data_IF_532488563970
#
_entry.id   IF_532488563970
#
_cell.length_a   1.000
_cell.length_b   1.000
_cell.length_c   1.000
_cell.angle_alpha   90.00
_cell.angle_beta   90.00
_cell.angle_gamma   90.00
#
_symmetry.space_group_name_H-M   'P 1'
#
loop_
_entity.id
_entity.type
_entity.pdbx_description
1 polymer ?
#
# COMPACT_ATOMS: atom_id res chain seq x y z
N UNK A 1 -0.13 -3.59 12.44
CA UNK A 1 -1.42 -4.42 13.04
C UNK A 1 -2.10 -5.41 12.45
N UNK A 2 -2.45 -6.57 12.33
CA UNK A 2 -3.54 -7.52 11.55
C UNK A 2 -4.71 -7.93 11.77
N UNK A 3 -5.64 -7.74 11.13
CA UNK A 3 -7.07 -9.07 11.48
C UNK A 3 -7.91 -9.08 10.92
N UNK A 4 -8.67 -10.50 11.35
CA UNK A 4 -9.41 -10.96 10.20
C UNK A 4 -11.20 -11.28 10.56
N UNK A 5 -12.24 -10.70 9.75
CA UNK A 5 -13.68 -10.50 10.43
C UNK A 5 -14.18 -12.45 10.38
N UNK A 6 -13.15 -13.27 10.09
CA UNK A 6 -14.05 -14.74 9.95
C UNK A 6 -12.90 -15.64 9.80
N UNK A 7 -12.08 -15.80 9.92
CA UNK A 7 -10.73 -16.55 10.33
C UNK A 7 -9.50 -16.30 10.95
N UNK A 8 -9.10 -16.75 12.27
CA UNK A 8 -7.92 -16.47 12.32
C UNK A 8 -7.30 -17.58 13.45
N UNK A 9 -6.21 -17.82 13.37
CA UNK A 9 -5.96 -19.19 14.19
C UNK A 9 -4.12 -18.75 14.79
N UNK A 10 -4.17 -19.17 16.16
CA UNK A 10 -3.09 -19.17 16.83
C UNK A 10 -1.53 -19.24 16.50
N UNK A 11 -0.98 -18.25 16.38
CA UNK A 11 0.27 -18.15 15.59
C UNK A 11 0.37 -17.27 14.67
N UNK A 12 -0.75 -16.23 14.18
CA UNK A 12 -0.41 -15.63 13.74
C UNK A 12 -1.07 -15.41 12.12
N UNK A 13 -1.77 -16.60 11.94
CA UNK A 13 -2.52 -16.60 10.62
C UNK A 13 -4.05 -16.03 10.35
N UNK A 14 -4.58 -15.47 9.27
CA UNK A 14 -5.92 -15.13 9.06
C UNK A 14 -6.29 -15.57 7.38
N UNK A 15 -7.37 -15.15 7.54
CA UNK A 15 -7.97 -15.69 6.07
C UNK A 15 -8.48 -14.56 5.24
N UNK A 16 -8.36 -14.27 3.79
CA UNK A 16 -9.25 -13.62 3.07
C UNK A 16 -9.70 -14.52 1.93
N UNK A 17 -11.12 -14.83 1.85
CA UNK A 17 -11.69 -15.67 1.83
C UNK A 17 -13.30 -15.38 0.85
N UNK A 18 -13.61 -16.26 -0.27
CA UNK A 18 -15.02 -15.79 -0.85
C UNK A 18 -16.35 -16.80 -0.27
N UNK A 19 -17.48 -16.67 -0.23
CA UNK A 19 -18.37 -17.45 0.51
C UNK A 19 -18.27 -19.13 -0.46
N UNK A 20 -17.87 -19.03 -1.54
CA UNK A 20 -18.02 -20.91 -1.94
C UNK A 20 -16.69 -21.27 -1.98
N UNK A 21 -15.44 -20.52 -0.64
CA UNK A 21 -14.25 -21.43 -0.95
C UNK A 21 -14.50 -22.40 -0.52
N UNK A 22 -13.91 -23.27 -0.08
CA UNK A 22 -13.69 -24.84 0.32
C UNK A 22 -12.51 -24.99 1.25
N UNK A 23 -12.89 -26.03 2.45
CA UNK A 23 -11.95 -25.96 3.43
C UNK A 23 -11.14 -26.96 2.80
N UNK A 24 -9.74 -27.33 3.71
CA UNK A 24 -9.11 -28.58 3.03
C UNK A 24 -9.70 -29.60 3.39
N UNK A 25 -10.67 -29.70 4.72
CA UNK A 25 -11.27 -31.02 4.66
C UNK A 25 -12.55 -31.11 4.43
N UNK A 26 -13.14 -30.56 3.41
CA UNK A 26 -14.28 -30.71 2.74
C UNK A 26 -15.44 -29.45 3.53
N UNK A 27 -16.54 -29.29 2.62
CA UNK A 27 -17.40 -27.84 3.08
C UNK A 27 -17.03 -26.71 2.91
N UNK A 28 -17.98 -25.75 2.87
CA UNK A 28 -17.91 -24.04 3.11
C UNK A 28 -17.04 -23.82 4.24
N UNK A 29 -16.47 -22.78 3.97
CA UNK A 29 -16.07 -21.91 5.07
C UNK A 29 -16.99 -20.27 5.53
N UNK A 30 -16.60 -19.61 6.16
CA UNK A 30 -17.04 -18.30 6.30
C UNK A 30 -16.43 -17.40 5.47
N UNK A 31 -17.04 -16.57 4.30
CA UNK A 31 -16.44 -15.46 3.71
C UNK A 31 -15.68 -14.49 5.08
N UNK A 32 -14.48 -14.46 4.78
CA UNK A 32 -13.42 -13.90 5.91
C UNK A 32 -12.54 -12.59 4.68
N UNK A 33 -12.32 -11.61 5.54
CA UNK A 33 -11.29 -10.29 4.99
C UNK A 33 -10.20 -10.16 6.32
N UNK A 34 -9.37 -9.43 5.06
CA UNK A 34 -8.12 -9.03 6.66
C UNK A 34 -8.12 -7.58 6.60
N UNK A 35 -7.81 -7.00 7.56
CA UNK A 35 -7.23 -5.79 7.78
C UNK A 35 -5.74 -5.23 7.96
N UNK A 36 -4.90 -4.58 7.32
CA UNK A 36 -3.75 -4.22 8.02
C UNK A 36 -3.72 -2.76 8.33
N UNK A 37 -2.94 -2.05 9.74
CA UNK A 37 -3.41 -1.02 10.21
C UNK A 37 -1.64 -0.58 10.53
N UNK A 38 -1.17 0.47 10.22
CA UNK A 38 0.45 0.38 9.96
C UNK A 38 0.48 2.46 10.14
N UNK A 39 0.95 2.52 11.21
CA UNK A 39 1.41 3.98 12.29
C UNK A 39 2.62 4.09 11.31
N UNK A 40 2.16 5.54 10.56
CA UNK A 40 3.27 6.21 9.83
C UNK A 40 3.60 7.33 9.86
N UNK A 41 3.22 8.06 11.16
CA UNK A 41 3.08 9.50 11.40
C UNK A 41 4.65 9.29 11.84
N UNK A 42 5.08 9.04 12.81
CA UNK A 42 6.59 8.79 12.73
C UNK A 42 7.70 9.12 11.58
N UNK A 43 7.35 7.97 10.36
CA UNK A 43 8.47 8.00 9.40
C UNK A 43 8.35 9.16 8.91
N UNK A 44 6.98 9.77 8.40
CA UNK A 44 6.34 11.15 8.03
C UNK A 44 7.40 12.75 8.83
N UNK A 45 7.41 12.57 9.33
CA UNK A 45 7.56 13.07 10.39
C UNK A 45 9.52 13.08 10.22
N UNK A 46 9.73 12.22 10.28
CA UNK A 46 11.46 12.09 9.58
C UNK A 46 12.13 12.33 8.65
N UNK A 47 10.53 12.18 7.22
CA UNK A 47 10.81 12.97 6.13
C UNK A 47 11.21 14.38 5.84
N UNK A 48 9.67 14.63 6.71
CA UNK A 48 9.37 16.51 6.82
C UNK A 48 11.17 17.03 7.40
N UNK A 49 11.49 16.26 8.28
CA UNK A 49 12.71 16.37 9.11
C UNK A 49 13.99 16.70 8.59
N UNK A 50 14.13 15.52 7.59
CA UNK A 50 15.13 15.46 6.60
C UNK A 50 14.86 16.36 4.98
N UNK A 51 14.18 16.43 4.84
CA UNK A 51 13.76 16.83 2.97
C UNK A 51 13.08 18.44 3.07
N UNK A 52 12.54 18.54 4.37
CA UNK A 52 11.47 19.54 4.14
C UNK A 52 9.84 19.19 3.80
N UNK A 53 8.92 19.74 4.74
CA UNK A 53 7.56 19.64 4.47
C UNK A 53 7.12 19.86 2.90
N UNK A 54 6.75 18.84 2.16
CA UNK A 54 6.52 19.79 0.28
C UNK A 54 7.67 19.43 -0.47
N UNK A 55 9.38 19.17 0.11
CA UNK A 55 10.31 19.15 -0.87
C UNK A 55 10.42 17.70 -1.11
N UNK A 56 9.71 16.72 -0.50
CA UNK A 56 9.29 15.13 -1.64
C UNK A 56 8.40 14.70 -1.66
N UNK A 57 8.05 13.10 -2.33
CA UNK A 57 7.04 13.11 -2.85
C UNK A 57 7.00 11.59 -2.98
N UNK A 58 5.84 10.97 -2.32
CA UNK A 58 6.10 9.56 -2.96
C UNK A 58 5.56 9.01 -4.23
N UNK A 59 6.73 8.14 -4.95
CA UNK A 59 6.90 7.22 -5.80
C UNK A 59 6.27 6.17 -6.46
N UNK A 60 6.10 5.50 -5.27
CA UNK A 60 6.28 4.58 -5.05
C UNK A 60 5.32 3.58 -3.46
N UNK A 61 4.13 3.17 -3.55
CA UNK A 61 3.85 2.64 -2.33
C UNK A 61 3.73 0.82 -2.57
N UNK A 62 4.08 0.05 -1.63
CA UNK A 62 4.25 -1.71 -1.54
C UNK A 62 3.42 -2.02 -0.60
N UNK A 63 2.71 -2.69 -0.87
CA UNK A 63 2.27 -3.60 -0.02
C UNK A 63 3.44 -4.87 0.32
N UNK A 64 3.82 -5.17 1.02
CA UNK A 64 4.23 -7.09 0.90
C UNK A 64 3.68 -7.63 2.14
N UNK A 65 3.28 -8.82 2.04
CA UNK A 65 3.14 -9.73 2.99
C UNK A 65 3.33 -11.42 2.52
N UNK A 66 3.24 -12.26 3.46
CA UNK A 66 3.44 -13.66 3.49
C UNK A 66 2.12 -14.42 3.41
N UNK A 67 2.07 -15.06 2.48
CA UNK A 67 0.96 -16.18 2.36
C UNK A 67 1.00 -17.33 2.20
N UNK A 68 0.15 -18.30 3.00
CA UNK A 68 0.30 -19.79 2.22
C UNK A 68 -0.78 -20.08 1.26
N UNK A 69 -0.79 -21.31 0.63
CA UNK A 69 -1.86 -22.03 0.36
C UNK A 69 -2.05 -23.22 0.89
N UNK A 70 -1.18 -23.82 1.90
CA UNK A 70 -1.57 -24.84 2.64
C UNK A 70 -1.14 -24.27 3.65
N UNK A 71 -2.03 -23.98 4.59
CA UNK A 71 -2.28 -24.96 5.77
C UNK A 71 -2.77 -25.92 5.77
N UNK A 72 -1.98 -26.80 6.70
CA UNK A 72 -2.18 -28.18 7.02
C UNK A 72 -4.10 -28.18 8.10
N UNK A 73 -4.69 -27.64 7.62
CA UNK A 73 -5.82 -27.17 9.06
C UNK A 73 -6.96 -26.46 8.37
N UNK A 74 -8.12 -27.63 8.32
CA UNK A 74 -9.27 -27.33 7.96
C UNK A 74 -9.77 -25.86 8.63
N UNK A 75 -9.44 -25.35 8.98
CA UNK A 75 -10.06 -23.42 9.60
C UNK A 75 -9.66 -22.91 8.29
N UNK A 76 -9.11 -23.30 7.56
CA UNK A 76 -8.65 -21.89 6.38
C UNK A 76 -9.48 -22.54 5.21
N UNK A 77 -9.56 -21.62 4.01
CA UNK A 77 -10.47 -22.28 2.96
C UNK A 77 -9.38 -21.74 1.85
N UNK A 78 -9.23 -22.94 0.88
CA UNK A 78 -8.38 -23.29 -0.40
C UNK A 78 -9.29 -22.62 -1.31
N UNK A 79 -8.74 -21.88 -2.68
CA UNK A 79 -9.48 -21.83 -4.03
C UNK A 79 -8.74 -20.63 -4.58
N UNK A 80 -8.87 -20.78 -6.29
CA UNK A 80 -8.33 -20.10 -6.66
C UNK A 80 -9.35 -18.87 -6.77
N UNK A 81 -9.25 -17.53 -7.35
CA UNK A 81 -9.88 -16.65 -7.06
C UNK A 81 -9.54 -15.18 -7.48
N UNK A 82 -10.40 -14.09 -6.91
CA UNK A 82 -9.88 -12.92 -7.22
C UNK A 82 -9.64 -12.03 -5.80
N UNK A 83 -8.72 -11.15 -5.26
CA UNK A 83 -8.99 -10.27 -4.14
C UNK A 83 -8.80 -9.21 -4.98
N UNK A 84 -8.93 -7.81 -3.82
CA UNK A 84 -8.74 -6.23 -4.21
C UNK A 84 -8.07 -5.88 -2.58
N UNK A 85 -7.33 -4.89 -2.80
CA UNK A 85 -7.12 -4.08 -1.33
C UNK A 85 -7.63 -2.72 -1.80
N UNK A 86 -8.02 -2.53 -0.74
CA UNK A 86 -8.81 -1.24 -0.78
C UNK A 86 -8.17 -0.29 0.42
N UNK A 87 -8.11 1.37 0.45
CA UNK A 87 -7.67 2.11 1.30
C UNK A 87 -8.82 2.34 2.18
N UNK A 88 -8.88 3.01 3.28
CA UNK A 88 -10.04 3.33 4.53
C UNK A 88 -9.62 4.29 5.03
N UNK A 89 -10.08 6.06 4.78
CA UNK A 89 -9.54 6.99 4.90
C UNK A 89 -9.93 7.39 6.52
N UNK A 90 -10.90 6.67 7.30
CA UNK A 90 -11.20 6.49 8.47
C UNK A 90 -11.63 5.94 9.22
N UNK A 91 -11.02 5.07 10.00
CA UNK A 91 -10.90 3.96 10.35
C UNK A 91 -11.32 4.58 12.22
N UNK A 92 -12.30 4.21 12.81
CA UNK A 92 -12.59 4.35 14.46
C UNK A 92 -11.80 3.15 15.27
N UNK A 93 -11.37 2.31 14.64
CA UNK A 93 -11.43 1.00 14.95
C UNK A 93 -9.50 1.17 15.56
N UNK A 94 -9.73 0.56 16.90
CA UNK A 94 -8.46 0.25 17.56
C UNK A 94 -7.93 -1.68 17.73
N UNK A 95 -6.61 -1.67 17.44
CA UNK A 95 -5.87 -2.15 17.43
C UNK A 95 -6.29 -3.12 18.37
N UNK A 96 -6.60 -4.37 18.32
CA UNK A 96 -6.52 -5.63 19.61
C UNK A 96 -8.08 -5.36 20.21
N UNK A 97 -9.05 -4.41 20.27
CA UNK A 97 -10.51 -4.06 20.72
C UNK A 97 -11.47 -4.86 20.46
N UNK A 98 -11.47 -5.06 19.35
CA UNK A 98 -12.70 -5.32 18.36
C UNK A 98 -11.84 -6.03 17.08
N UNK A 99 -12.76 -6.84 16.62
CA UNK A 99 -12.52 -7.34 14.93
C UNK A 99 -13.41 -5.79 14.09
N UNK A 100 -12.83 -5.18 13.43
CA UNK A 100 -13.85 -3.97 13.00
C UNK A 100 -15.45 -4.86 12.26
N UNK A 101 -16.21 -3.81 12.36
CA UNK A 101 -17.55 -4.09 11.71
C UNK A 101 -17.11 -3.80 10.20
N UNK A 102 -16.64 -4.88 9.66
CA UNK A 102 -16.48 -4.82 7.90
C UNK A 102 -17.51 -5.26 6.80
N UNK A 103 -17.37 -4.25 5.70
CA UNK A 103 -18.38 -4.68 4.39
C UNK A 103 -18.00 -5.78 3.98
N UNK A 104 -18.80 -6.39 3.30
CA UNK A 104 -18.92 -7.90 3.32
C UNK A 104 -19.22 -8.01 1.77
N UNK A 105 -18.98 -6.32 1.50
CA UNK A 105 -19.23 -6.15 -0.54
C UNK A 105 -18.54 -5.27 -0.74
N UNK A 106 -18.34 -4.67 -2.27
CA UNK A 106 -17.55 -3.64 -2.53
C UNK A 106 -18.64 -2.44 -2.17
N UNK A 107 -19.84 -2.36 -2.66
CA UNK A 107 -20.81 -1.47 -1.81
C UNK A 107 -20.79 -0.82 -0.86
N UNK A 108 -20.77 -1.82 -0.10
CA UNK A 108 -20.87 -1.63 1.64
C UNK A 108 -19.27 -0.40 1.49
N UNK A 109 -18.10 -1.43 1.54
CA UNK A 109 -16.84 -0.34 1.54
C UNK A 109 -16.84 0.46 0.88
N UNK A 110 -17.78 0.97 -0.17
CA UNK A 110 -17.64 2.60 -1.13
C UNK A 110 -18.34 3.00 -0.03
N UNK A 111 -19.19 3.09 0.82
CA UNK A 111 -19.62 3.83 2.24
C UNK A 111 -18.79 4.47 2.97
N UNK A 112 -17.37 3.63 2.84
CA UNK A 112 -16.29 3.85 3.91
C UNK A 112 -15.78 4.74 3.57
N UNK A 113 -15.60 6.38 3.84
CA UNK A 113 -14.59 7.53 3.72
C UNK A 113 -13.08 6.61 2.97
N UNK A 114 -12.74 7.06 1.85
CA UNK A 114 -12.09 6.48 1.11
C UNK A 114 -11.85 5.39 0.34
N UNK A 115 -13.22 4.62 0.84
CA UNK A 115 -13.58 2.84 0.21
C UNK A 115 -13.03 2.96 -1.20
N UNK A 116 -11.73 2.79 -1.45
CA UNK A 116 -10.97 3.17 -2.90
C UNK A 116 -10.27 1.58 -3.63
N UNK A 117 -10.57 0.95 -4.62
CA UNK A 117 -9.62 -0.21 -5.19
C UNK A 117 -8.04 0.55 -5.27
N UNK A 118 -7.32 -0.47 -4.90
CA UNK A 118 -5.85 0.18 -4.70
C UNK A 118 -4.96 -0.46 -6.24
N UNK A 119 -5.42 -1.94 -6.19
CA UNK A 119 -5.55 -3.17 -7.08
C UNK A 119 -5.98 -3.08 -8.50
N UNK A 120 -7.16 -2.62 -8.50
CA UNK A 120 -8.42 -2.92 -9.47
C UNK A 120 -8.92 -4.12 -9.42
N UNK A 121 -7.93 -5.58 -9.12
CA UNK A 121 -8.40 -6.52 -8.99
C UNK A 121 -7.04 -7.65 -9.14
N UNK A 122 -6.72 -8.00 -8.28
CA UNK A 122 -5.63 -9.57 -8.60
C UNK A 122 -6.09 -10.67 -8.55
N UNK A 123 -5.94 -11.74 -9.84
CA UNK A 123 -6.02 -12.87 -10.25
C UNK A 123 -4.98 -14.10 -9.28
N UNK A 124 -5.38 -14.68 -8.17
CA UNK A 124 -4.57 -15.74 -7.44
C UNK A 124 -5.47 -16.77 -8.38
N UNK A 125 -4.45 -17.53 -9.06
CA UNK A 125 -4.16 -18.92 -9.38
C UNK A 125 -4.42 -19.97 -9.19
N UNK A 126 -5.41 -21.00 -8.40
CA UNK A 126 -5.12 -21.99 -7.98
C UNK A 126 -5.24 -23.17 -8.97
N UNK A 127 -4.25 -23.63 -9.05
CA UNK A 127 -4.52 -25.08 -10.46
C UNK A 127 -4.55 -26.13 -9.42
N UNK A 128 -4.57 -26.75 -8.14
CA UNK A 128 -5.15 -28.47 -7.63
C UNK A 128 -5.75 -27.76 -6.52
N UNK A 129 -7.09 -28.43 -6.30
CA UNK A 129 -7.23 -28.97 -5.36
C UNK A 129 -6.47 -30.50 -4.63
N UNK A 130 -6.08 -30.52 -3.66
CA UNK A 130 -5.17 -31.70 -3.23
C UNK A 130 -4.00 -31.70 -4.31
N UNK A 131 -3.03 -31.07 -4.34
CA UNK A 131 -1.85 -30.58 -4.99
C UNK A 131 -0.51 -31.83 -3.67
N UNK A 132 0.00 -32.66 -4.87
CA UNK A 132 1.01 -33.45 -4.40
C UNK A 132 2.34 -33.08 -5.85
N UNK A 133 1.93 -32.31 -6.21
CA UNK A 133 3.34 -31.89 -7.47
C UNK A 133 4.73 -31.72 -6.93
N UNK A 134 5.80 -31.43 -7.79
CA UNK A 134 7.18 -31.62 -7.74
C UNK A 134 7.59 -30.20 -7.56
N UNK A 135 8.71 -29.66 -7.46
CA UNK A 135 9.57 -29.12 -7.30
C UNK A 135 9.55 -27.85 -8.79
N UNK A 136 8.96 -28.13 -9.48
CA UNK A 136 8.84 -27.63 -10.86
C UNK A 136 8.08 -27.14 -11.48
N UNK A 137 6.85 -27.18 -10.98
CA UNK A 137 5.36 -27.39 -11.29
C UNK A 137 4.84 -25.51 -11.27
N UNK A 138 5.75 -24.27 -10.71
CA UNK A 138 5.05 -23.19 -10.18
C UNK A 138 6.48 -22.06 -11.03
N UNK A 139 6.07 -21.39 -12.18
CA UNK A 139 7.02 -20.96 -13.03
C UNK A 139 6.54 -19.00 -12.82
N UNK A 140 5.80 -19.26 -11.99
CA UNK A 140 5.56 -17.75 -11.64
C UNK A 140 5.93 -17.04 -10.02
N UNK A 141 6.22 -17.51 -9.06
CA UNK A 141 6.22 -17.40 -7.91
C UNK A 141 8.05 -18.06 -6.92
N UNK A 142 8.65 -17.08 -6.22
CA UNK A 142 9.56 -17.40 -5.92
C UNK A 142 8.81 -18.40 -4.22
N UNK A 143 8.48 -19.33 -4.31
CA UNK A 143 8.13 -20.56 -3.35
C UNK A 143 9.66 -20.66 -2.51
N UNK A 144 9.02 -20.42 -1.13
CA UNK A 144 10.01 -21.05 0.46
C UNK A 144 9.89 -21.88 1.18
N UNK A 145 9.83 -22.91 1.31
CA UNK A 145 9.26 -24.09 2.42
C UNK A 145 10.07 -23.65 3.31
N UNK A 146 9.29 -24.17 4.20
CA UNK A 146 9.42 -24.19 5.76
C UNK A 146 9.98 -25.19 6.16
N UNK A 147 10.32 -24.93 7.27
CA UNK A 147 11.10 -26.13 8.20
C UNK A 147 10.12 -27.53 8.42
N UNK A 148 8.37 -27.14 7.96
CA UNK A 148 7.99 -27.97 8.47
C UNK A 148 6.91 -28.59 6.99
N UNK A 149 8.00 -28.10 5.85
CA UNK A 149 7.26 -29.04 4.51
C UNK A 149 5.96 -27.66 3.75
N UNK A 150 5.71 -26.65 4.97
CA UNK A 150 4.99 -25.81 4.16
C UNK A 150 5.75 -24.77 3.10
N UNK A 151 4.67 -24.91 2.04
CA UNK A 151 5.35 -23.80 1.24
C UNK A 151 4.76 -22.44 1.59
N UNK A 152 5.16 -21.44 1.56
CA UNK A 152 5.06 -20.17 1.62
C UNK A 152 5.58 -19.47 0.68
N UNK A 153 5.02 -18.25 0.19
CA UNK A 153 5.37 -17.36 -0.86
C UNK A 153 4.99 -15.58 -0.08
N UNK A 154 5.94 -14.53 -0.40
CA UNK A 154 6.15 -13.26 -0.56
C UNK A 154 4.95 -12.94 -1.58
N UNK A 155 3.85 -12.17 -1.56
CA UNK A 155 3.39 -11.16 -2.24
C UNK A 155 4.01 -9.90 -1.63
N UNK A 156 3.75 -9.51 -3.19
CA UNK A 156 4.33 -7.76 -2.88
C UNK A 156 3.24 -7.06 -4.12
N UNK A 157 2.74 -5.97 -3.49
CA UNK A 157 1.75 -5.33 -4.85
C UNK A 157 2.23 -3.63 -4.40
N UNK A 158 2.28 -3.02 -5.61
CA UNK A 158 2.69 -1.69 -5.81
C UNK A 158 1.19 -1.20 -6.05
N UNK A 159 0.64 -0.65 -5.15
CA UNK A 159 -0.37 0.25 -4.90
C UNK A 159 -0.80 1.37 -5.45
N UNK A 160 -1.79 1.87 -5.81
CA UNK A 160 -2.33 2.51 -6.99
C UNK A 160 -2.55 4.21 -6.39
N UNK A 161 -1.47 4.69 -7.24
CA UNK A 161 -1.19 6.39 -6.89
C UNK A 161 -2.66 7.41 -6.60
N UNK A 162 -3.79 6.65 -6.00
CA UNK A 162 -4.71 7.70 -5.80
C UNK A 162 -4.53 9.19 -5.04
N UNK A 163 -4.53 10.11 -5.85
CA UNK A 163 -4.37 11.62 -5.08
C UNK A 163 -4.94 11.06 -3.66
N UNK A 164 -5.96 10.56 -2.96
CA UNK A 164 -6.84 11.39 -1.93
C UNK A 164 -6.10 10.00 -0.74
N UNK A 165 -5.47 8.96 -1.52
CA UNK A 165 -4.56 7.76 -0.77
C UNK A 165 -3.56 8.60 -0.09
N UNK A 166 -2.80 8.99 -1.23
CA UNK A 166 -1.50 10.27 -0.97
C UNK A 166 -1.49 11.19 -0.33
N UNK A 167 -2.57 11.68 -0.52
CA UNK A 167 -3.01 13.14 0.76
C UNK A 167 -2.66 12.56 2.51
N UNK A 168 -3.81 11.35 2.17
CA UNK A 168 -3.82 10.93 3.62
C UNK A 168 -2.11 10.54 4.17
N UNK A 169 -1.14 10.06 3.25
CA UNK A 169 0.06 9.50 3.44
C UNK A 169 0.69 10.93 4.07
N UNK A 170 0.38 11.51 3.10
CA UNK A 170 1.71 12.86 3.48
C UNK A 170 0.75 13.92 4.61
N UNK A 171 -0.43 13.61 4.63
CA UNK A 171 -0.60 14.17 6.22
C UNK A 171 -0.91 13.83 7.65
N UNK A 172 -0.73 11.95 7.44
CA UNK A 172 -1.24 11.44 8.75
C UNK A 172 -0.69 11.95 9.44
N UNK A 173 0.53 13.17 10.31
CA UNK A 173 1.28 13.16 11.19
C UNK A 173 0.75 14.05 11.70
N UNK A 174 0.20 14.93 10.69
CA UNK A 174 -0.70 16.57 10.90
C UNK A 174 -1.95 16.27 11.47
N UNK A 175 -2.93 15.40 10.79
CA UNK A 175 -3.87 15.21 11.00
C UNK A 175 -4.51 14.63 12.25
N UNK A 176 -3.81 14.26 13.10
CA UNK A 176 -4.00 13.77 14.35
C UNK A 176 -4.56 11.54 14.00
N UNK A 177 -4.51 11.56 13.26
CA UNK A 177 -4.15 10.18 12.91
C UNK A 177 -2.83 9.68 11.93
N UNK A 178 -2.14 8.91 12.70
CA UNK A 178 -0.83 8.68 12.40
C UNK A 178 -0.28 7.53 11.14
N UNK A 179 -2.16 7.07 11.31
CA UNK A 179 -2.23 5.75 10.56
C UNK A 179 -2.79 5.58 9.58
N UNK A 180 -2.10 4.37 8.53
CA UNK A 180 -2.80 3.75 7.09
C UNK A 180 -3.52 2.64 7.47
N UNK A 181 -4.68 2.73 7.26
CA UNK A 181 -5.28 1.06 6.98
C UNK A 181 -5.67 0.63 5.56
N UNK A 182 -5.16 -0.80 5.53
CA UNK A 182 -5.85 -1.14 4.17
C UNK A 182 -6.29 -2.55 4.59
N UNK A 183 -7.76 -2.80 3.31
CA UNK A 183 -8.04 -3.61 3.78
C UNK A 183 -8.33 -4.78 2.43
N UNK A 184 -8.54 -6.08 2.87
CA UNK A 184 -7.99 -6.90 1.71
C UNK A 184 -9.56 -7.56 1.71
N UNK A 185 -10.27 -7.75 0.23
CA UNK A 185 -11.61 -8.43 0.54
C UNK A 185 -11.49 -9.01 -1.11
N UNK A 186 -11.53 -10.35 -0.58
CA UNK A 186 -12.38 -11.43 -1.99
C UNK A 186 -13.48 -10.86 -3.00
N UNK A 187 -13.09 -10.64 -3.93
CA UNK A 187 -13.69 -10.31 -5.04
C UNK A 187 -14.35 -11.18 -6.17
N UNK A 188 -14.30 -12.69 -5.61
CA UNK A 188 -14.63 -13.95 -5.96
C UNK A 188 -15.24 -14.94 -5.00
N UNK A 189 -16.33 -15.80 -5.24
CA UNK A 189 -17.00 -16.45 -4.53
C UNK A 189 -15.42 -17.73 -4.15
N UNK A 190 -15.06 -18.13 -4.99
CA UNK A 190 -13.99 -19.43 -5.07
C UNK A 190 -12.51 -18.86 -3.99
N UNK A 191 -12.18 -17.59 -3.76
CA UNK A 191 -10.32 -17.45 -3.01
C UNK A 191 -10.83 -18.07 -1.91
N UNK A 192 -9.79 -18.68 -1.83
CA UNK A 192 -9.24 -18.97 -0.53
C UNK A 192 -7.50 -18.61 -0.17
N UNK A 193 -7.51 -17.47 0.44
CA UNK A 193 -6.09 -17.37 0.63
C UNK A 193 -5.54 -17.21 2.38
N UNK A 194 -4.56 -17.62 2.51
CA UNK A 194 -4.54 -17.38 4.22
C UNK A 194 -2.44 -16.40 4.58
N UNK A 195 -2.97 -15.48 5.32
CA UNK A 195 -2.08 -14.84 4.94
C UNK A 195 -1.25 -14.70 6.46
N UNK A 196 -0.36 -14.60 6.62
CA UNK A 196 0.80 -14.69 7.99
C UNK A 196 0.57 -13.31 8.35
N UNK A 197 0.51 -13.03 9.52
CA UNK A 197 0.40 -11.63 10.23
C UNK A 197 1.69 -11.92 11.92
N UNK A 198 1.44 -12.74 12.24
CA UNK A 198 2.17 -13.00 13.18
C UNK A 198 3.13 -14.62 13.05
N UNK A 199 4.35 -14.84 13.72
CA UNK A 199 5.33 -15.66 13.60
C UNK A 199 6.17 -15.67 12.76
N UNK A 200 7.31 -15.77 12.46
CA UNK A 200 8.48 -15.41 11.55
C UNK A 200 8.38 -16.80 10.52
N UNK A 201 8.70 -16.10 9.13
CA UNK A 201 9.50 -14.82 9.37
C UNK A 201 9.36 -13.09 8.75
N UNK A 202 7.95 -12.85 8.03
CA UNK A 202 7.91 -12.07 7.87
C UNK A 202 6.41 -11.11 7.84
N UNK A 203 6.56 -9.97 8.95
CA UNK A 203 5.57 -8.94 8.73
C UNK A 203 4.98 -8.44 7.73
N UNK A 204 3.40 -8.26 7.51
CA UNK A 204 3.04 -7.38 6.73
C UNK A 204 3.83 -5.79 6.63
N UNK A 205 3.91 -5.70 5.36
CA UNK A 205 5.15 -4.18 5.61
C UNK A 205 4.45 -3.36 4.56
N UNK A 206 4.33 -2.11 5.10
CA UNK A 206 3.72 -1.43 4.24
C UNK A 206 5.44 -0.12 3.66
N UNK A 207 5.59 0.10 2.27
CA UNK A 207 6.83 0.51 1.88
C UNK A 207 6.70 1.97 0.88
N UNK A 208 7.16 2.72 1.26
CA UNK A 208 7.40 4.01 0.59
C UNK A 208 8.50 4.23 -0.14
N UNK A 209 8.95 4.00 -1.54
CA UNK A 209 9.93 4.96 -2.23
C UNK A 209 9.56 6.50 -2.69
N UNK A 210 10.61 7.31 -1.75
CA UNK A 210 10.43 8.39 -1.70
C UNK A 210 11.54 9.57 -2.43
N UNK A 211 11.04 10.27 -3.18
CA UNK A 211 11.90 11.32 -4.16
C UNK A 211 12.01 12.70 -3.69
N UNK A 212 13.18 13.27 -3.55
CA UNK A 212 13.24 14.87 -3.55
C UNK A 212 12.72 15.73 -4.83
N UNK A 213 11.80 16.68 -4.51
CA UNK A 213 11.07 17.34 -5.37
C UNK A 213 12.29 18.92 -5.20
N UNK A 214 12.50 19.17 -6.06
CA UNK A 214 13.19 19.85 -6.84
C UNK A 214 12.40 21.40 -5.80
N UNK A 215 13.34 22.37 -5.22
CA UNK A 215 12.03 23.61 -4.98
C UNK A 215 11.94 24.67 -6.37
N UNK A 216 11.08 25.14 -6.97
CA UNK A 216 10.64 26.26 -8.04
C UNK A 216 11.13 27.15 -7.69
N UNK A 217 11.77 27.80 -6.55
CA UNK A 217 12.43 28.71 -6.21
C UNK A 217 13.83 29.15 -6.79
N UNK A 218 14.75 27.91 -7.02
CA UNK A 218 15.96 28.15 -7.11
C UNK A 218 15.88 28.47 -9.22
N UNK A 219 15.09 28.47 -9.70
CA UNK A 219 14.79 28.39 -11.40
C UNK A 219 14.10 30.04 -10.98
N UNK A 220 13.11 30.14 -10.33
CA UNK A 220 12.76 31.56 -9.89
C UNK A 220 13.50 32.57 -9.80
N UNK A 221 14.40 32.21 -9.11
CA UNK A 221 15.52 33.40 -8.60
C UNK A 221 16.77 32.86 -9.56
N UNK A 222 16.90 32.29 -10.56
CA UNK A 222 18.30 32.23 -11.84
C UNK A 222 17.48 33.06 -12.73
N UNK A 223 16.16 33.16 -12.81
CA UNK A 223 15.43 33.73 -13.77
C UNK A 223 15.49 35.14 -13.53
N UNK A 224 15.39 35.55 -12.20
CA UNK A 224 14.76 37.00 -11.94
C UNK A 224 16.57 37.43 -11.68
N UNK A 225 17.45 36.50 -11.25
CA UNK A 225 19.15 36.88 -11.39
C UNK A 225 19.10 37.31 -12.92
N UNK A 226 19.04 36.32 -13.81
CA UNK A 226 19.34 36.98 -14.94
C UNK A 226 18.49 38.31 -16.10
N UNK A 227 16.87 38.33 -14.88
CA UNK A 227 16.52 39.47 -15.40
C UNK A 227 16.78 40.82 -15.36
N UNK A 228 17.46 40.62 -13.36
CA UNK A 228 18.48 42.17 -13.21
C UNK A 228 19.44 42.37 -13.60
N UNK A 229 20.34 41.48 -14.35
CA UNK A 229 21.40 41.68 -14.79
C UNK A 229 21.45 42.10 -16.26
N UNK A 230 20.63 41.73 -17.03
CA UNK A 230 19.97 42.25 -18.27
C UNK A 230 19.29 43.62 -18.00
N UNK A 231 18.56 44.21 -17.13
CA UNK A 231 18.44 45.61 -17.04
C UNK A 231 19.35 46.58 -16.38
N UNK A 232 19.98 46.22 -15.11
CA UNK A 232 21.32 46.99 -14.86
C UNK A 232 22.18 47.45 -16.37
N UNK A 233 22.74 45.76 -17.24
CA UNK A 233 23.63 46.26 -18.59
C UNK A 233 23.10 47.74 -18.83
N UNK A 234 21.73 47.15 -19.64
CA UNK A 234 20.57 48.44 -20.59
C UNK A 234 21.01 49.74 -19.73
N UNK A 235 21.15 49.85 -18.29
CA UNK A 235 21.27 51.04 -18.12
C UNK A 235 22.59 52.31 -18.02
N UNK A 236 23.31 51.13 -17.99
CA UNK A 236 25.04 51.40 -18.23
C UNK A 236 25.00 52.20 -20.02
N UNK A 237 24.69 51.95 -20.62
CA UNK A 237 24.83 51.96 -22.25
C UNK A 237 24.22 53.51 -22.44
N UNK A 238 22.89 54.21 -21.95
CA UNK A 238 22.07 55.42 -21.90
C UNK A 238 23.15 56.74 -21.56
N UNK A 239 24.21 56.53 -21.29
CA UNK A 239 24.81 57.98 -20.82
C UNK A 239 25.77 58.33 -22.19
N UNK A 240 25.56 58.07 -23.30
CA UNK A 240 26.72 58.93 -24.25
C UNK A 240 26.61 60.65 -24.37
N UNK A 241 27.72 61.23 -23.86
CA UNK A 241 27.33 62.92 -23.70
C UNK A 241 27.51 63.29 -24.88
N UNK A 242 26.53 64.31 -25.23
CA UNK A 242 26.60 65.06 -26.42
C UNK A 242 27.78 65.89 -26.41
N UNK A 243 28.17 66.08 -27.92
CA UNK A 243 29.68 66.99 -27.96
C UNK A 243 28.96 68.65 -28.17
N UNK A 244 29.24 69.19 -27.49
CA UNK A 244 28.83 70.71 -27.16
C UNK A 244 29.51 71.37 -28.42
N UNK A 245 28.46 71.58 -29.84
CA UNK A 245 28.65 72.18 -30.98
C UNK A 245 29.11 73.70 -30.43
N UNK A 246 30.29 74.40 -30.57
CA UNK A 246 30.50 75.62 -30.74
C UNK A 246 30.63 76.15 -31.97
N UNK A 247 30.01 76.79 -33.00
CA UNK A 247 30.05 77.99 -33.93
C UNK A 247 28.67 78.71 -33.69
#
# INVERSE_FOLDING_TARGET
MVFSNGTSWSGGAVGVQGSESVTTGGGSALAANVAFKFNIGSFIDSLNSTYGRGNWAVSNIQLSFQYTLYANKNLFNSGAGTFDIYWVATDSWVPNTSNPTYATTADALSTWSGGQSLLATEYYDWTTPGYTGTTDDLTSGLWVTDKSGIRQSTLSYDLGSNTSFLDDILTASASGDDNISLYLMSTSDSLGLIIFTSGTPVLPTLSFDVVSVPEPATYALALLGAGAASFLQRRRRAVTPTPDARS
#
